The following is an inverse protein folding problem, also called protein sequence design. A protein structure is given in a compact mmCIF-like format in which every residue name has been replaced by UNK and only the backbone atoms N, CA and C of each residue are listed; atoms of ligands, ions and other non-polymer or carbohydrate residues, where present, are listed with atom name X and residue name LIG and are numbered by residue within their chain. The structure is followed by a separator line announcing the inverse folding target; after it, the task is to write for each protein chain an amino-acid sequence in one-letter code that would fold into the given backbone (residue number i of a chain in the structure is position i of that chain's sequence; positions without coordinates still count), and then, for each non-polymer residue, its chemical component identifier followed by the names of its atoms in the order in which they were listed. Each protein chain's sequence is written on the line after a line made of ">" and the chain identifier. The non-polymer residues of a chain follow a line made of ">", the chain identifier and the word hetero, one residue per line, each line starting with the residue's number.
data_IF_405118835576
#
_entry.id   IF_405118835576
#
_cell.length_a   1.000
_cell.length_b   1.000
_cell.length_c   1.000
_cell.angle_alpha   90.00
_cell.angle_beta   90.00
_cell.angle_gamma   90.00
#
_symmetry.space_group_name_H-M   'P 1'
#
loop_
_entity.id
_entity.type
_entity.pdbx_description
1 polymer ?
#
# COMPACT_ATOMS: atom_id res chain seq x y z
N UNK A 1 -32.36 -20.60 23.22
CA UNK A 1 -32.27 -19.59 23.37
C UNK A 1 -30.73 -19.03 22.95
N UNK A 2 -30.01 -19.06 22.37
CA UNK A 2 -28.97 -18.70 22.16
C UNK A 2 -28.67 -17.22 22.84
N UNK A 3 -28.50 -17.09 23.87
CA UNK A 3 -28.38 -15.50 24.30
C UNK A 3 -27.05 -15.01 22.99
N UNK A 4 -27.26 -14.10 22.62
CA UNK A 4 -26.43 -13.24 21.36
C UNK A 4 -25.26 -12.32 22.61
N UNK A 5 -23.80 -13.37 22.90
CA UNK A 5 -23.18 -12.84 23.88
C UNK A 5 -22.42 -11.75 23.30
N UNK A 6 -22.73 -11.04 22.15
CA UNK A 6 -20.94 -9.83 21.88
C UNK A 6 -22.03 -8.30 21.75
N UNK A 7 -21.67 -7.84 22.56
CA UNK A 7 -21.85 -6.34 22.63
C UNK A 7 -20.42 -6.11 22.26
N UNK A 8 -20.89 -5.31 20.62
CA UNK A 8 -19.11 -4.96 20.10
C UNK A 8 -19.02 -3.74 20.49
N UNK A 9 -17.55 -3.72 21.35
CA UNK A 9 -17.48 -2.27 21.76
C UNK A 9 -16.26 -1.64 21.12
N UNK A 10 -15.60 -2.49 20.16
CA UNK A 10 -14.19 -2.36 19.37
C UNK A 10 -15.10 -1.20 18.06
N UNK A 11 -14.02 0.22 18.38
CA UNK A 11 -14.72 0.93 16.80
C UNK A 11 -14.28 0.18 15.12
N UNK A 12 -15.05 0.07 14.50
CA UNK A 12 -14.77 -0.25 12.99
C UNK A 12 -13.70 0.41 12.31
N UNK A 13 -12.47 1.65 12.98
CA UNK A 13 -11.48 2.06 12.40
C UNK A 13 -10.17 0.94 13.41
N UNK A 14 -10.46 0.51 14.71
CA UNK A 14 -9.56 -0.86 15.13
C UNK A 14 -9.28 -1.79 14.42
N UNK A 15 -10.88 -2.42 13.81
CA UNK A 15 -10.56 -3.49 13.22
C UNK A 15 -10.21 -3.39 11.51
N UNK A 16 -10.80 -2.59 11.41
CA UNK A 16 -9.52 -2.48 9.77
C UNK A 16 -8.36 -2.26 10.35
N UNK A 17 -7.87 -1.05 11.22
CA UNK A 17 -6.50 -1.15 11.66
C UNK A 17 -5.51 -3.09 11.76
N UNK A 18 -6.09 -3.86 12.86
CA UNK A 18 -5.71 -4.77 12.79
C UNK A 18 -5.96 -5.36 12.01
N UNK A 19 -6.65 -5.48 10.96
CA UNK A 19 -6.82 -6.33 9.58
C UNK A 19 -5.85 -5.94 8.67
N UNK A 20 -5.58 -4.80 8.84
CA UNK A 20 -4.15 -4.26 8.01
C UNK A 20 -3.04 -4.96 8.24
N UNK A 21 -2.86 -5.18 9.65
CA UNK A 21 -1.54 -5.49 10.79
C UNK A 21 -1.62 -6.75 10.04
N UNK A 22 -2.79 -7.82 10.31
CA UNK A 22 -2.51 -9.02 9.94
C UNK A 22 -2.53 -9.69 8.97
N UNK A 23 -3.02 -8.45 7.70
CA UNK A 23 -2.80 -9.00 6.26
C UNK A 23 -0.85 -8.80 5.51
N UNK A 24 -0.68 -7.83 6.99
CA UNK A 24 0.75 -7.57 6.56
C UNK A 24 1.60 -8.27 6.91
N UNK A 25 1.29 -8.60 8.08
CA UNK A 25 2.16 -9.49 9.30
C UNK A 25 2.20 -11.08 8.51
N UNK A 26 1.19 -11.62 7.81
CA UNK A 26 0.83 -12.29 7.28
C UNK A 26 1.50 -13.13 5.57
N UNK A 27 1.74 -11.69 4.86
CA UNK A 27 2.35 -11.58 3.87
C UNK A 27 4.03 -11.41 4.07
N UNK A 28 4.53 -10.78 5.21
CA UNK A 28 5.97 -11.10 5.76
C UNK A 28 6.55 -12.76 6.33
N UNK A 29 5.76 -12.69 7.34
CA UNK A 29 5.71 -14.18 8.02
C UNK A 29 5.15 -15.36 8.08
N UNK A 30 4.08 -15.42 7.39
CA UNK A 30 3.15 -16.80 6.80
C UNK A 30 2.23 -17.15 8.10
N UNK A 31 2.53 -16.66 9.31
CA UNK A 31 1.86 -16.55 10.70
C UNK A 31 1.91 -15.85 10.94
N UNK A 32 0.40 -15.30 11.76
CA UNK A 32 0.33 -13.75 12.63
C UNK A 32 0.43 -14.80 13.92
N UNK A 33 1.45 -14.34 14.80
CA UNK A 33 1.19 -14.61 16.15
C UNK A 33 0.44 -13.30 17.01
N UNK A 34 -0.04 -13.47 18.45
CA UNK A 34 0.02 -11.91 19.09
C UNK A 34 1.12 -10.72 19.61
N UNK A 35 1.85 -11.32 19.69
CA UNK A 35 3.47 -10.82 19.71
C UNK A 35 3.77 -10.07 18.44
N UNK A 36 4.07 -10.67 16.90
CA UNK A 36 3.41 -9.84 16.02
C UNK A 36 2.41 -8.92 15.87
N UNK A 37 1.43 -8.99 16.44
CA UNK A 37 0.50 -8.07 16.20
C UNK A 37 0.92 -7.10 17.09
N UNK A 38 1.58 -7.10 18.31
CA UNK A 38 1.57 -6.55 19.68
C UNK A 38 2.95 -5.27 19.02
N UNK A 39 4.17 -6.26 18.27
CA UNK A 39 5.08 -5.25 17.80
C UNK A 39 5.05 -4.51 16.90
N UNK A 40 3.87 -5.09 15.96
CA UNK A 40 3.76 -3.78 14.69
C UNK A 40 2.72 -2.88 15.31
N UNK A 41 2.07 -3.25 16.04
CA UNK A 41 0.69 -2.46 16.43
C UNK A 41 1.41 -1.28 17.20
N UNK A 42 2.13 -1.36 18.22
CA UNK A 42 2.75 -0.56 18.83
C UNK A 42 3.57 0.51 17.63
N UNK A 43 4.72 -0.04 16.84
CA UNK A 43 5.38 0.89 16.33
C UNK A 43 4.33 1.44 15.59
N UNK A 44 3.25 1.31 14.93
CA UNK A 44 2.35 1.80 13.59
C UNK A 44 1.14 2.85 14.32
N UNK A 45 0.74 2.57 15.69
CA UNK A 45 -0.65 3.12 15.65
C UNK A 45 -0.14 3.43 17.24
N UNK A 46 0.77 2.85 17.83
CA UNK A 46 1.26 3.56 19.57
C UNK A 46 0.51 3.13 20.35
N UNK A 47 -0.40 1.46 19.70
CA UNK A 47 -1.25 1.00 20.68
C UNK A 47 -0.38 0.05 21.99
N UNK A 48 -1.28 0.35 23.47
CA UNK A 48 -0.56 -0.33 24.56
C UNK A 48 -0.26 -1.86 23.93
N UNK A 49 0.60 -2.69 24.44
CA UNK A 49 0.95 -3.88 24.82
C UNK A 49 -1.16 -4.85 25.62
N UNK A 50 -1.19 -4.35 26.19
CA UNK A 50 -3.18 -4.29 26.89
C UNK A 50 -3.72 -3.95 26.12
N UNK A 51 -4.02 -2.73 25.39
CA UNK A 51 -5.07 -2.33 24.65
C UNK A 51 -5.06 -3.39 23.33
N UNK A 52 -3.98 -3.97 22.80
CA UNK A 52 -3.64 -4.75 21.56
C UNK A 52 -4.05 -6.03 21.78
N UNK A 53 -4.23 -6.39 23.04
CA UNK A 53 -4.63 -7.62 23.59
C UNK A 53 -6.19 -8.13 23.56
N UNK A 54 -6.53 -6.40 24.07
CA UNK A 54 -7.99 -6.37 24.44
C UNK A 54 -8.62 -6.82 23.15
N UNK A 55 -7.87 -5.67 22.05
CA UNK A 55 -8.60 -5.05 20.56
C UNK A 55 -8.26 -7.07 20.04
N UNK A 56 -7.31 -7.75 20.21
CA UNK A 56 -6.90 -8.94 19.46
C UNK A 56 -8.12 -9.66 19.89
N UNK A 57 -8.45 -10.48 21.42
CA UNK A 57 -9.20 -10.96 22.08
C UNK A 57 -10.53 -10.45 21.99
N UNK A 58 -11.33 -9.53 21.51
CA UNK A 58 -12.85 -8.77 21.74
C UNK A 58 -13.03 -9.49 19.98
N UNK A 59 -12.00 -9.06 18.85
CA UNK A 59 -11.98 -9.26 17.41
C UNK A 59 -12.06 -10.91 17.14
N UNK A 60 -12.02 -11.51 18.07
CA UNK A 60 -11.70 -12.90 18.06
C UNK A 60 -13.19 -13.46 18.56
N UNK A 61 -13.48 -12.90 20.14
CA UNK A 61 -14.74 -13.15 20.19
C UNK A 61 -15.68 -12.99 19.51
N UNK A 62 -15.87 -11.73 18.82
CA UNK A 62 -17.09 -11.05 17.80
C UNK A 62 -16.81 -12.15 16.42
N UNK A 63 -15.93 -12.93 16.23
CA UNK A 63 -15.14 -14.22 15.17
C UNK A 63 -14.74 -12.75 14.22
N UNK A 64 -14.24 -11.14 14.41
CA UNK A 64 -13.95 -10.46 13.57
C UNK A 64 -12.28 -11.01 12.84
N UNK A 65 -11.90 -11.75 13.90
CA UNK A 65 -10.30 -13.14 13.38
C UNK A 65 -11.01 -13.95 14.08
N UNK A 66 -10.62 -15.07 13.49
CA UNK A 66 -10.11 -16.16 13.40
C UNK A 66 -8.93 -16.76 14.63
N UNK A 67 -9.36 -17.54 15.63
CA UNK A 67 -8.12 -17.78 16.66
C UNK A 67 -7.61 -19.30 16.39
N UNK A 68 -7.07 -19.92 15.75
CA UNK A 68 -6.70 -20.59 15.90
C UNK A 68 -5.04 -21.21 16.61
N UNK A 69 -5.24 -22.47 17.13
CA UNK A 69 -4.31 -22.82 17.85
C UNK A 69 -2.80 -23.56 17.18
N UNK A 70 -1.53 -22.95 17.27
CA UNK A 70 -0.67 -23.36 16.34
C UNK A 70 -0.17 -24.15 17.43
N UNK A 71 -0.11 -25.98 17.26
CA UNK A 71 0.55 -26.56 17.64
C UNK A 71 2.26 -26.58 17.48
N UNK A 72 2.84 -26.37 16.63
CA UNK A 72 4.63 -26.28 16.59
C UNK A 72 4.83 -24.81 17.43
N UNK A 73 3.84 -23.92 17.73
CA UNK A 73 4.77 -22.57 18.24
C UNK A 73 4.11 -22.75 20.23
N UNK A 74 3.32 -23.38 20.44
CA UNK A 74 2.40 -23.38 21.29
C UNK A 74 1.73 -22.27 21.53
N UNK A 75 1.21 -21.29 20.52
CA UNK A 75 0.60 -20.07 20.58
C UNK A 75 -0.30 -20.29 19.69
N UNK A 76 -1.59 -19.03 19.95
CA UNK A 76 -2.49 -18.79 19.30
C UNK A 76 -1.70 -17.93 17.48
N UNK A 77 -2.27 -18.25 16.57
CA UNK A 77 -2.37 -17.50 15.46
C UNK A 77 -3.72 -17.01 14.95
N UNK A 78 -3.44 -15.76 14.63
CA UNK A 78 -4.48 -14.80 13.87
C UNK A 78 -4.99 -15.14 12.35
N UNK A 79 -5.82 -15.00 11.90
CA UNK A 79 -6.06 -14.85 10.48
C UNK A 79 -7.63 -13.94 10.60
N UNK A 80 -7.97 -13.14 9.25
CA UNK A 80 -9.05 -13.03 8.62
C UNK A 80 -10.09 -14.40 8.64
N UNK A 81 -11.17 -13.50 8.68
CA UNK A 81 -12.49 -14.76 8.27
C UNK A 81 -12.22 -15.38 6.70
N UNK A 82 -12.18 -16.08 6.53
CA UNK A 82 -12.72 -16.48 4.46
C UNK A 82 -14.06 -16.71 4.36
N UNK A 83 -14.68 -16.68 5.44
CA UNK A 83 -16.18 -16.69 5.35
C UNK A 83 -17.06 -15.89 6.84
N UNK A 84 -17.82 -15.27 6.40
CA UNK A 84 -18.60 -14.72 6.63
C UNK A 84 -19.95 -15.14 7.33
N UNK A 85 -20.42 -15.74 8.54
CA UNK A 85 -21.59 -16.25 8.95
C UNK A 85 -23.14 -15.64 8.90
N UNK A 86 -23.95 -16.05 7.89
CA UNK A 86 -25.32 -15.53 7.61
C UNK A 86 -26.08 -14.82 9.04
N UNK A 87 -26.39 -13.58 8.46
CA UNK A 87 -27.25 -12.84 9.39
C UNK A 87 -27.29 -12.36 10.59
N UNK A 88 -26.76 -11.17 11.61
CA UNK A 88 -27.57 -10.53 12.59
C UNK A 88 -28.58 -9.66 11.74
N UNK A 89 -29.73 -9.63 12.18
CA UNK A 89 -30.91 -8.75 12.25
C UNK A 89 -30.66 -7.75 12.04
N UNK A 90 -29.90 -7.30 12.97
CA UNK A 90 -29.38 -5.59 13.53
C UNK A 90 -27.69 -5.61 13.29
N UNK A 91 -27.77 -3.92 12.82
CA UNK A 91 -26.15 -4.02 12.69
C UNK A 91 -25.72 -3.94 13.82
N UNK A 92 -24.24 -4.03 13.47
CA UNK A 92 -23.26 -3.18 15.25
C UNK A 92 -23.09 -2.46 15.52
N UNK A 93 -23.16 -1.63 14.36
CA UNK A 93 -22.83 -0.07 14.18
C UNK A 93 -23.84 0.86 14.18
N UNK A 94 -23.53 1.99 15.20
CA UNK A 94 -25.25 3.06 15.13
C UNK A 94 -25.11 3.81 14.21
N UNK A 95 -26.40 3.64 13.68
CA UNK A 95 -26.76 4.37 12.16
C UNK A 95 -26.35 5.37 12.10
N UNK A 96 -26.41 6.48 13.16
CA UNK A 96 -26.18 7.77 13.09
C UNK A 96 -24.74 7.91 13.15
N UNK A 97 -24.24 7.48 14.33
CA UNK A 97 -22.32 8.11 14.33
C UNK A 97 -21.90 6.90 13.95
N UNK A 98 -22.08 5.63 13.52
CA UNK A 98 -21.07 4.42 12.54
C UNK A 98 -20.07 4.11 13.75
N UNK A 99 -20.41 4.12 15.26
CA UNK A 99 -19.41 3.60 15.62
C UNK A 99 -20.10 2.53 16.74
N UNK A 100 -19.28 1.30 16.81
CA UNK A 100 -19.94 0.59 18.20
C UNK A 100 -20.06 0.83 19.42
N UNK A 101 -20.36 -0.13 20.58
CA UNK A 101 -21.01 0.18 21.97
C UNK A 101 -22.21 -0.12 22.24
N UNK A 102 -22.82 0.04 23.32
CA UNK A 102 -24.26 0.00 23.73
C UNK A 102 -24.60 0.74 22.98
N UNK A 103 -26.03 -0.38 22.38
CA UNK A 103 -26.81 -0.42 21.42
C UNK A 103 -28.38 -0.34 21.13
N UNK A 104 -29.34 0.10 21.23
CA UNK A 104 -30.20 -0.35 21.02
C UNK A 104 -31.35 0.00 19.95
N UNK A 105 -31.15 -1.78 19.97
CA UNK A 105 -32.32 -2.33 18.34
C UNK A 105 -33.21 -2.21 17.74
N UNK A 106 -33.45 -1.78 16.66
CA UNK A 106 -34.78 -1.15 16.42
C UNK A 106 -35.03 -2.61 16.27
N UNK A 107 -36.78 -3.21 16.31
CA UNK A 107 -37.51 -3.89 16.17
C UNK A 107 -38.37 -4.70 15.01
N UNK A 108 -38.18 -3.22 14.15
CA UNK A 108 -39.04 -3.53 12.84
C UNK A 108 -37.99 -3.36 11.99
N UNK A 109 -36.52 -3.02 11.95
CA UNK A 109 -35.51 -2.89 10.92
C UNK A 109 -33.98 -3.36 11.63
N UNK A 110 -33.22 -3.08 10.95
CA UNK A 110 -32.12 -3.21 11.03
C UNK A 110 -31.12 -2.25 11.70
N UNK A 111 -31.58 -1.75 11.99
CA UNK A 111 -30.74 0.00 12.59
C UNK A 111 -30.56 -0.27 13.52
N UNK A 112 -29.74 0.09 14.18
CA UNK A 112 -28.94 0.60 15.99
C UNK A 112 -28.73 1.65 16.26
N UNK A 113 -28.94 1.69 17.22
CA UNK A 113 -28.74 3.66 17.86
C UNK A 113 -28.06 3.03 19.51
N UNK A 114 -26.67 4.14 19.52
CA UNK A 114 -26.68 4.80 21.04
C UNK A 114 -28.23 5.45 21.71
N UNK A 115 -28.41 5.43 22.85
CA UNK A 115 -29.29 5.99 23.56
C UNK A 115 -28.72 7.70 22.91
N UNK A 116 -27.93 8.51 23.28
CA UNK A 116 -27.56 9.52 23.30
C UNK A 116 -27.35 10.02 21.22
N UNK A 117 -27.54 9.07 20.36
CA UNK A 117 -27.50 8.95 18.92
C UNK A 117 -28.96 9.29 18.55
N UNK A 118 -29.98 9.04 19.65
CA UNK A 118 -31.45 9.23 19.32
C UNK A 118 -31.77 10.95 19.10
N UNK A 119 -32.47 11.43 18.55
CA UNK A 119 -33.19 12.21 18.66
C UNK A 119 -33.61 12.63 20.44
N UNK A 120 -33.14 14.27 20.42
CA UNK A 120 -33.47 14.33 21.93
C UNK A 120 -34.81 14.60 22.38
N UNK A 121 -35.81 14.96 21.95
CA UNK A 121 -37.71 14.29 22.00
C UNK A 121 -37.98 13.17 21.51
N UNK A 122 -36.84 12.27 21.21
CA UNK A 122 -37.43 10.55 20.92
C UNK A 122 -37.62 10.13 22.34
N UNK A 123 -39.00 9.96 22.29
CA UNK A 123 -39.94 8.96 23.95
C UNK A 123 -39.91 7.82 22.51
N UNK A 124 -39.53 6.53 22.80
CA UNK A 124 -39.76 5.07 22.38
C UNK A 124 -41.56 5.11 22.85
N UNK A 125 -41.85 4.09 21.96
CA UNK A 125 -43.60 3.68 22.21
C UNK A 125 -43.22 2.41 23.06
N UNK A 126 -42.45 2.56 24.81
CA UNK A 126 -42.43 1.12 25.21
C UNK A 126 -41.06 1.11 25.54
N UNK A 127 -41.11 -0.48 25.87
CA UNK A 127 -39.87 -1.14 26.04
C UNK A 127 -38.91 -1.03 25.71
N UNK A 128 -39.10 -1.60 23.66
CA UNK A 128 -38.77 -1.76 22.55
C UNK A 128 -38.69 -0.78 21.90
N UNK A 129 -37.17 -0.48 20.92
CA UNK A 129 -37.34 0.74 20.18
C UNK A 129 -37.40 0.58 18.61
N UNK A 130 -38.40 1.31 18.49
CA UNK A 130 -39.10 1.97 16.81
C UNK A 130 -38.01 2.75 16.58
N UNK A 131 -36.90 2.65 15.92
CA UNK A 131 -36.54 4.07 15.32
C UNK A 131 -37.00 5.01 14.56
N UNK A 132 -36.59 6.38 14.45
CA UNK A 132 -36.85 7.11 14.01
C UNK A 132 -37.68 7.56 12.38
N UNK A 133 -36.90 6.20 11.79
CA UNK A 133 -37.44 5.94 10.30
C UNK A 133 -38.62 4.91 10.08
N UNK A 134 -38.72 4.06 10.92
CA UNK A 134 -39.86 3.16 11.11
C UNK A 134 -41.33 3.89 12.05
N UNK A 135 -40.79 4.81 13.01
CA UNK A 135 -41.78 5.41 13.32
C UNK A 135 -42.41 6.77 12.67
N UNK A 136 -41.73 7.11 11.75
CA UNK A 136 -42.39 7.79 10.39
C UNK A 136 -42.47 7.05 9.26
N UNK A 137 -43.15 5.58 9.27
CA UNK A 137 -43.51 4.82 8.47
C UNK A 137 -42.69 4.28 7.42
N UNK A 138 -41.42 4.95 7.30
CA UNK A 138 -40.48 4.04 6.63
C UNK A 138 -40.27 2.66 6.84
N UNK A 139 -40.88 1.11 6.11
CA UNK A 139 -40.57 -0.28 5.91
C UNK A 139 -39.96 -0.39 5.56
N UNK A 140 -38.46 -0.92 5.61
CA UNK A 140 -37.64 -1.69 4.92
C UNK A 140 -38.15 -3.07 4.57
N UNK A 141 -37.86 -3.15 2.69
CA UNK A 141 -38.10 -4.25 2.65
C UNK A 141 -36.96 -5.31 2.67
N UNK A 142 -37.14 -6.23 3.06
CA UNK A 142 -36.25 -7.66 2.96
C UNK A 142 -35.40 -7.97 1.83
N UNK A 143 -34.31 -7.07 1.67
CA UNK A 143 -33.27 -7.86 0.42
C UNK A 143 -32.44 -8.82 0.32
N UNK A 144 -32.96 -9.34 -0.92
CA UNK A 144 -32.02 -10.93 -1.26
C UNK A 144 -30.57 -10.18 -1.53
N UNK A 145 -29.67 -11.66 -1.01
CA UNK A 145 -28.10 -11.53 -0.75
C UNK A 145 -27.15 -10.71 -1.92
N UNK A 146 -26.14 -10.20 -2.12
CA UNK A 146 -25.45 -9.88 -2.97
C UNK A 146 -24.76 -10.90 -4.09
N UNK A 147 -25.07 -10.71 -5.31
CA UNK A 147 -24.00 -11.31 -6.72
C UNK A 147 -22.63 -10.97 -6.26
N UNK A 148 -21.74 -12.02 -6.88
CA UNK A 148 -20.28 -11.85 -6.66
C UNK A 148 -19.44 -10.35 -6.94
N UNK A 149 -18.11 -10.31 -6.73
CA UNK A 149 -17.27 -9.55 -6.54
C UNK A 149 -16.32 -8.58 -5.89
N UNK A 150 -15.37 -8.71 -5.05
CA UNK A 150 -14.13 -8.14 -4.19
C UNK A 150 -14.31 -8.17 -3.21
N UNK A 151 -13.50 -8.24 -2.27
CA UNK A 151 -13.47 -8.61 -0.36
C UNK A 151 -14.46 -8.69 0.70
N UNK A 152 -15.74 -9.43 -0.26
CA UNK A 152 -17.16 -9.83 0.31
C UNK A 152 -17.19 -9.54 1.70
N UNK A 153 -16.11 -10.67 2.13
CA UNK A 153 -16.40 -10.87 3.38
C UNK A 153 -15.99 -10.12 4.67
N UNK A 154 -14.78 -9.31 4.34
CA UNK A 154 -14.94 -7.94 4.94
C UNK A 154 -15.87 -6.99 5.13
N UNK A 155 -16.36 -6.79 4.16
CA UNK A 155 -17.50 -5.94 4.29
C UNK A 155 -19.16 -6.55 4.85
N UNK A 156 -19.07 -7.66 4.52
CA UNK A 156 -20.36 -8.75 5.43
C UNK A 156 -19.96 -8.67 7.04
N UNK A 157 -18.53 -8.76 7.33
CA UNK A 157 -18.01 -8.86 8.59
C UNK A 157 -17.65 -7.61 9.28
N UNK A 158 -18.46 -6.20 8.61
CA UNK A 158 -18.62 -5.13 8.99
C UNK A 158 -20.08 -4.66 8.97
N UNK A 159 -20.95 -5.08 8.00
CA UNK A 159 -22.24 -4.36 7.75
C UNK A 159 -22.58 -5.33 7.34
N UNK A 160 -23.78 -5.72 8.03
CA UNK A 160 -25.29 -6.59 8.40
C UNK A 160 -26.11 -6.81 7.40
N UNK A 161 -26.00 -4.81 6.63
CA UNK A 161 -27.26 -4.94 5.43
C UNK A 161 -26.72 -4.35 4.09
N UNK A 162 -26.19 -5.09 3.39
CA UNK A 162 -25.55 -4.35 2.02
C UNK A 162 -26.60 -3.92 1.65
N UNK A 163 -26.03 -2.53 0.75
CA UNK A 163 -26.53 -2.01 -0.02
C UNK A 163 -25.99 -1.37 -1.30
N UNK A 164 -26.27 -1.26 -2.66
CA UNK A 164 -25.59 -0.76 -3.53
C UNK A 164 -26.50 0.10 -4.70
N UNK A 165 -25.71 0.83 -5.58
CA UNK A 165 -26.64 1.30 -6.59
C UNK A 165 -27.31 0.47 -7.23
N UNK A 166 -26.85 -1.04 -7.53
CA UNK A 166 -27.64 -1.57 -8.44
C UNK A 166 -28.92 -2.34 -8.70
N UNK A 167 -28.82 -2.51 -6.46
CA UNK A 167 -29.73 -2.95 -6.02
C UNK A 167 -31.34 -1.83 -5.93
N UNK A 168 -30.72 -0.56 -5.68
CA UNK A 168 -31.73 0.74 -5.83
C UNK A 168 -32.13 0.72 -7.03
N UNK A 169 -31.53 0.49 -8.38
CA UNK A 169 -31.77 0.32 -9.63
C UNK A 169 -32.89 -0.70 -9.41
N UNK A 170 -32.49 -1.91 -9.22
CA UNK A 170 -33.48 -2.89 -9.69
C UNK A 170 -34.76 -2.89 -8.73
N UNK A 171 -34.45 -2.34 -7.37
CA UNK A 171 -35.77 -1.95 -6.56
C UNK A 171 -36.62 -0.70 -7.44
N UNK A 172 -35.98 -0.04 -8.09
CA UNK A 172 -37.17 0.97 -8.85
C UNK A 172 -37.38 0.83 -10.05
N UNK A 173 -36.85 -0.14 -11.15
CA UNK A 173 -37.47 -1.04 -12.10
C UNK A 173 -38.47 -1.68 -11.48
N UNK A 174 -38.54 -2.57 -10.56
CA UNK A 174 -39.42 -3.51 -10.28
C UNK A 174 -40.27 -2.87 -9.17
N UNK A 175 -40.68 -1.39 -9.02
CA UNK A 175 -41.37 -0.88 -8.07
C UNK A 175 -41.57 -1.08 -7.22
N UNK A 176 -40.94 -1.67 -7.08
CA UNK A 176 -40.44 -2.37 -4.86
C UNK A 176 -40.69 -0.60 -3.90
N UNK A 177 -40.33 0.40 -4.10
CA UNK A 177 -40.51 1.62 -3.47
C UNK A 177 -42.30 1.93 -3.48
N UNK A 178 -42.57 2.13 -2.34
CA UNK A 178 -44.24 2.47 -2.43
C UNK A 178 -44.22 4.30 -1.70
N UNK A 179 -42.86 4.73 -1.29
CA UNK A 179 -42.76 6.04 -1.30
C UNK A 179 -41.22 6.58 -1.41
N UNK A 180 -40.98 7.82 -1.54
CA UNK A 180 -40.03 8.28 -1.70
C UNK A 180 -38.93 8.56 -0.27
N UNK A 181 -39.79 8.36 0.95
CA UNK A 181 -38.69 7.99 1.66
C UNK A 181 -38.25 6.37 2.23
N UNK A 182 -38.81 5.71 1.31
CA UNK A 182 -37.91 4.28 1.12
C UNK A 182 -37.10 3.97 0.30
N UNK A 183 -36.79 4.81 -1.03
CA UNK A 183 -35.73 5.09 -1.55
C UNK A 183 -34.79 5.92 -0.57
N UNK A 184 -34.33 6.98 -0.40
CA UNK A 184 -33.95 7.83 0.59
C UNK A 184 -33.48 6.92 1.74
N UNK A 185 -34.24 6.36 2.56
CA UNK A 185 -33.77 5.29 3.39
C UNK A 185 -32.76 4.25 2.86
N UNK A 186 -33.12 4.35 1.93
CA UNK A 186 -31.60 2.92 1.18
C UNK A 186 -30.64 3.48 0.94
N UNK A 187 -30.61 5.01 0.16
CA UNK A 187 -29.65 5.72 -0.01
C UNK A 187 -28.82 5.76 1.39
N UNK A 188 -29.14 6.24 2.44
CA UNK A 188 -29.28 6.64 3.53
C UNK A 188 -28.38 5.23 4.51
N UNK A 189 -28.83 4.17 3.83
CA UNK A 189 -27.67 3.03 4.11
C UNK A 189 -26.43 3.02 3.21
N UNK A 190 -26.31 3.37 1.87
CA UNK A 190 -25.21 3.24 1.76
C UNK A 190 -24.21 4.05 2.30
N UNK A 191 -24.68 5.78 2.87
CA UNK A 191 -23.49 6.64 2.88
C UNK A 191 -23.12 5.61 4.75
N UNK A 192 -24.29 5.08 5.40
CA UNK A 192 -23.89 4.57 6.63
C UNK A 192 -22.66 3.48 6.66
N UNK A 193 -23.12 2.24 5.37
CA UNK A 193 -22.15 1.55 5.11
C UNK A 193 -20.64 1.76 4.63
N UNK A 194 -20.77 2.96 4.21
CA UNK A 194 -19.35 3.69 3.54
C UNK A 194 -18.70 4.39 4.59
N UNK A 195 -19.56 4.70 5.93
CA UNK A 195 -19.14 5.23 6.84
C UNK A 195 -18.24 4.33 7.54
N UNK A 196 -18.83 2.74 8.42
CA UNK A 196 -18.34 1.70 8.62
C UNK A 196 -16.77 1.34 8.34
N UNK A 197 -17.22 0.84 7.03
CA UNK A 197 -15.89 0.68 5.82
C UNK A 197 -15.08 1.46 5.58
N UNK A 198 -15.24 2.78 5.41
CA UNK A 198 -13.91 3.57 4.82
C UNK A 198 -13.43 4.94 6.35
N UNK A 199 -14.28 4.40 6.90
CA UNK A 199 -14.05 5.75 8.25
C UNK A 199 -14.75 6.92 7.74
N UNK A 200 -15.24 8.14 8.90
CA UNK A 200 -15.90 9.26 8.68
C UNK A 200 -14.69 10.50 7.82
N UNK A 201 -13.78 10.22 7.89
CA UNK A 201 -12.56 10.90 6.85
C UNK A 201 -12.47 10.86 5.73
N UNK A 202 -12.57 9.64 5.75
CA UNK A 202 -12.67 9.03 3.81
C UNK A 202 -12.65 9.87 2.88
N UNK A 203 -12.18 10.30 1.94
CA UNK A 203 -12.66 11.09 0.39
C UNK A 203 -14.39 10.62 0.05
N UNK A 204 -13.97 9.02 0.05
CA UNK A 204 -15.48 8.18 0.13
C UNK A 204 -16.62 8.58 0.61
N UNK A 205 -16.59 8.91 1.91
CA UNK A 205 -17.48 9.33 2.97
C UNK A 205 -17.55 10.78 2.55
N UNK A 206 -17.01 11.39 1.98
CA UNK A 206 -17.47 13.07 1.48
C UNK A 206 -18.13 13.16 0.34
N UNK A 207 -17.79 12.17 -0.44
CA UNK A 207 -18.79 11.85 -1.88
C UNK A 207 -20.02 11.06 -1.86
N UNK A 208 -20.09 10.10 -0.65
CA UNK A 208 -21.08 9.55 -0.64
C UNK A 208 -22.37 10.68 0.63
N UNK A 209 -22.10 11.27 0.91
CA UNK A 209 -22.31 12.68 1.63
C UNK A 209 -23.38 13.49 0.70
N UNK A 210 -21.77 14.05 0.03
CA UNK A 210 -22.49 15.18 -1.03
C UNK A 210 -23.78 14.16 -2.17
N UNK A 211 -23.56 13.57 -2.30
CA UNK A 211 -24.53 12.28 -2.89
C UNK A 211 -26.02 12.25 -2.69
N UNK A 212 -25.52 12.33 -1.34
CA UNK A 212 -26.92 11.80 -0.29
C UNK A 212 -27.80 13.21 0.06
N UNK A 213 -26.87 14.21 -0.25
CA UNK A 213 -27.53 15.93 -0.19
C UNK A 213 -28.17 16.51 -1.50
N UNK A 214 -27.68 16.26 -2.78
CA UNK A 214 -27.85 16.01 -3.78
C UNK A 214 -29.31 15.46 -4.08
N UNK A 215 -29.28 14.08 -3.62
CA UNK A 215 -30.59 13.49 -3.79
C UNK A 215 -31.94 14.14 -3.09
N UNK A 216 -31.54 14.05 -1.43
CA UNK A 216 -32.33 15.32 -0.85
C UNK A 216 -32.51 16.48 -1.34
N UNK A 217 -32.22 17.62 -1.86
CA UNK A 217 -31.92 18.39 -2.23
C UNK A 217 -33.24 18.40 -3.84
N UNK A 218 -32.79 17.33 -4.68
CA UNK A 218 -33.75 16.91 -5.47
C UNK A 218 -35.04 16.58 -5.42
N UNK A 219 -34.95 15.77 -4.45
CA UNK A 219 -36.75 15.44 -3.91
C UNK A 219 -37.44 16.42 -3.22
N UNK A 220 -36.99 17.47 -2.16
CA UNK A 220 -37.39 18.84 -2.30
C UNK A 220 -37.54 19.87 -2.95
N UNK A 221 -37.03 19.81 -4.01
CA UNK A 221 -37.37 20.45 -5.21
C UNK A 221 -38.70 20.58 -5.56
N UNK A 222 -39.39 18.87 -5.76
CA UNK A 222 -40.29 17.95 -6.55
C UNK A 222 -41.59 18.34 -5.81
N UNK A 223 -41.18 18.35 -4.29
CA UNK A 223 -42.20 18.82 -3.29
C UNK A 223 -42.58 20.09 -3.34
N UNK A 224 -41.47 20.78 -3.09
CA UNK A 224 -42.06 22.58 -3.39
C UNK A 224 -42.76 23.06 -5.29
N UNK A 225 -42.97 21.76 -6.14
CA UNK A 225 -43.62 22.50 -7.29
C UNK A 225 -42.83 23.38 -7.82
N UNK A 226 -41.66 23.73 -7.52
CA UNK A 226 -41.07 24.56 -8.89
C UNK A 226 -40.57 23.71 -10.02
N UNK A 227 -40.82 24.11 -11.65
CA UNK A 227 -40.41 23.48 -12.79
C UNK A 227 -38.74 23.95 -12.70
N UNK A 228 -37.47 23.05 -12.78
CA UNK A 228 -36.28 23.01 -12.52
C UNK A 228 -36.54 23.18 -14.41
N UNK A 229 -35.84 24.64 -14.64
CA UNK A 229 -35.81 24.56 -15.57
C UNK A 229 -34.71 24.29 -16.48
N UNK A 230 -34.48 22.94 -16.63
CA UNK A 230 -33.62 22.19 -17.68
C UNK A 230 -34.21 22.48 -19.07
N UNK A 231 -34.32 23.27 -19.64
CA UNK A 231 -35.10 23.99 -21.14
C UNK A 231 -33.77 25.09 -21.48
N UNK A 232 -32.32 24.68 -21.05
CA UNK A 232 -31.71 25.57 -21.85
C UNK A 232 -30.19 24.82 -21.97
N UNK A 233 -29.76 24.13 -22.79
CA UNK A 233 -29.13 23.14 -23.54
C UNK A 233 -29.44 22.69 -24.71
N UNK A 234 -29.91 23.08 -25.10
CA UNK A 234 -30.07 22.88 -26.56
C UNK A 234 -28.93 23.73 -27.25
N UNK A 235 -28.18 23.59 -28.54
CA UNK A 235 -27.66 24.25 -29.53
C UNK A 235 -25.88 24.66 -29.15
N UNK A 236 -25.23 23.97 -29.35
CA UNK A 236 -23.96 24.23 -29.62
C UNK A 236 -23.46 23.33 -30.61
N UNK A 237 -24.17 23.14 -32.23
CA UNK A 237 -23.73 22.73 -33.43
C UNK A 237 -22.00 22.92 -33.17
N UNK A 238 -21.40 21.99 -33.74
CA UNK A 238 -19.83 21.88 -34.74
C UNK A 238 -19.01 20.95 -33.76
N UNK A 239 -18.36 20.15 -34.85
CA UNK A 239 -18.95 19.20 -35.13
C UNK A 239 -17.81 17.81 -35.10
N UNK A 240 -18.22 16.66 -35.69
CA UNK A 240 -17.93 15.27 -35.79
C UNK A 240 -16.45 15.50 -36.58
N UNK A 241 -15.06 15.23 -36.00
CA UNK A 241 -14.31 15.05 -36.78
C UNK A 241 -13.32 13.74 -35.94
N UNK A 242 -13.73 12.63 -36.49
CA UNK A 242 -12.76 11.29 -36.22
C UNK A 242 -11.47 11.84 -36.31
N UNK A 243 -10.69 11.80 -35.62
CA UNK A 243 -9.32 12.13 -35.61
C UNK A 243 -8.81 10.58 -34.85
N UNK A 244 -8.80 9.85 -35.70
CA UNK A 244 -7.58 8.30 -35.26
C UNK A 244 -6.67 8.62 -34.47
N UNK A 245 -6.12 8.05 -33.58
CA UNK A 245 -4.70 8.13 -32.63
C UNK A 245 -4.34 7.49 -32.98
N UNK A 246 -2.47 7.48 -33.49
CA UNK A 246 -1.59 6.80 -34.11
C UNK A 246 -1.28 5.33 -33.70
N UNK A 247 -1.54 4.23 -34.15
CA UNK A 247 -0.91 3.09 -34.08
C UNK A 247 0.69 2.95 -33.40
N UNK A 248 1.38 2.86 -31.97
CA UNK A 248 2.48 2.50 -31.95
C UNK A 248 1.85 1.17 -31.22
N UNK A 249 2.95 -0.31 -31.95
CA UNK A 249 2.86 -1.17 -32.15
C UNK A 249 3.64 -1.81 -31.09
N UNK A 250 3.22 -2.28 -29.69
CA UNK A 250 4.56 -2.59 -29.38
C UNK A 250 3.05 -4.48 -29.15
N UNK A 251 4.29 -5.71 -29.63
CA UNK A 251 3.57 -6.93 -29.81
C UNK A 251 4.30 -7.87 -28.70
N UNK A 252 3.23 -9.22 -28.76
CA UNK A 252 3.70 -10.35 -28.34
C UNK A 252 3.30 -10.63 -27.02
N UNK A 253 2.72 -11.85 -26.77
CA UNK A 253 2.16 -12.80 -27.64
C UNK A 253 0.68 -13.03 -26.67
N UNK A 254 0.33 -13.97 -27.14
CA UNK A 254 -1.32 -14.54 -27.38
C UNK A 254 -1.49 -15.93 -25.94
N UNK A 255 -2.62 -15.91 -25.20
CA UNK A 255 -3.23 -16.98 -24.65
C UNK A 255 -4.14 -17.73 -24.69
N UNK A 256 -3.87 -18.57 -25.62
CA UNK A 256 -5.77 -19.30 -25.80
C UNK A 256 -6.42 -19.82 -24.79
N UNK A 257 -7.55 -20.14 -24.94
CA UNK A 257 -8.48 -21.09 -24.84
C UNK A 257 -9.14 -20.86 -23.67
N UNK A 258 -10.95 -20.77 -24.43
CA UNK A 258 -12.03 -21.56 -23.52
C UNK A 258 -12.63 -21.24 -22.69
N UNK A 259 -14.08 -20.55 -22.50
CA UNK A 259 -15.31 -21.11 -23.60
C UNK A 259 -16.16 -20.17 -23.16
N UNK A 260 -17.04 -19.33 -24.62
CA UNK A 260 -18.46 -19.20 -24.87
C UNK A 260 -19.42 -20.09 -24.31
N UNK A 261 -20.03 -19.56 -23.40
CA UNK A 261 -21.45 -20.79 -22.94
C UNK A 261 -22.83 -19.99 -23.07
N UNK A 262 -23.14 -20.32 -23.78
CA UNK A 262 -24.73 -19.57 -24.80
C UNK A 262 -25.49 -19.27 -23.50
N UNK A 263 -26.07 -17.81 -24.55
CA UNK A 263 -27.37 -17.65 -23.90
C UNK A 263 -28.64 -18.25 -23.94
N UNK A 264 -29.09 -18.70 -22.92
CA UNK A 264 -30.51 -19.52 -22.80
C UNK A 264 -31.60 -18.63 -22.57
N UNK A 265 -32.45 -17.67 -23.87
CA UNK A 265 -33.57 -17.48 -23.21
C UNK A 265 -34.48 -17.79 -22.32
N UNK A 266 -35.04 -16.76 -21.39
CA UNK A 266 -35.84 -17.58 -20.14
C UNK A 266 -37.41 -16.65 -20.71
N UNK A 267 -38.09 -17.70 -21.27
CA UNK A 267 -39.40 -16.96 -21.37
C UNK A 267 -40.26 -15.91 -19.90
N UNK A 268 -40.91 -15.27 -20.12
CA UNK A 268 -41.29 -14.51 -19.62
C UNK A 268 -42.79 -15.41 -19.13
N UNK A 269 -43.43 -15.93 -18.19
CA UNK A 269 -44.96 -15.98 -17.64
C UNK A 269 -45.12 -15.08 -16.13
N UNK A 270 -46.43 -14.86 -16.72
CA UNK A 270 -46.57 -13.88 -15.41
C UNK A 270 -47.02 -13.55 -14.12
N UNK A 271 -46.46 -13.14 -13.10
CA UNK A 271 -47.06 -13.07 -11.64
C UNK A 271 -47.83 -12.56 -11.75
N UNK A 272 -49.49 -12.84 -11.28
CA UNK A 272 -50.81 -12.07 -11.08
C UNK A 272 -50.08 -11.76 -9.07
N UNK A 273 -50.44 -10.54 -8.73
CA UNK A 273 -50.66 -10.05 -7.59
C UNK A 273 -51.96 -9.19 -7.41
N UNK A 274 -52.08 -9.59 -7.04
CA UNK A 274 -53.97 -9.10 -6.48
C UNK A 274 -53.57 -7.56 -5.72
N UNK A 275 -54.60 -6.79 -6.56
CA UNK A 275 -54.91 -5.66 -5.98
C UNK A 275 -55.24 -5.24 -4.11
N UNK A 276 -53.90 -4.08 -3.66
CA UNK A 276 -54.23 -3.41 -3.00
C UNK A 276 -53.70 -1.82 -2.85
N UNK A 277 -54.94 -0.52 -2.69
CA UNK A 277 -54.56 0.36 -2.01
C UNK A 277 -54.61 1.64 -2.66
N UNK A 278 -56.06 2.16 -3.37
CA UNK A 278 -55.48 3.43 -4.00
C UNK A 278 -55.41 4.28 -3.20
N UNK A 279 -54.45 5.04 -3.35
CA UNK A 279 -54.08 6.98 -2.67
C UNK A 279 -53.86 7.70 -3.19
N UNK A 280 -54.32 8.65 -3.60
CA UNK A 280 -54.81 9.54 -4.98
C UNK A 280 -53.76 10.56 -5.01
N UNK A 281 -53.55 10.14 -6.49
CA UNK A 281 -52.54 10.90 -7.40
C UNK A 281 -52.96 12.35 -7.83
N UNK A 282 -52.21 13.01 -7.73
CA UNK A 282 -52.88 14.97 -7.87
C UNK A 282 -52.95 14.55 -9.51
N UNK A 283 -53.91 15.25 -9.87
CA UNK A 283 -54.44 15.64 -11.49
C UNK A 283 -54.11 16.32 -11.87
N UNK A 284 -52.91 15.16 -13.07
CA UNK A 284 -53.16 16.31 -14.87
C UNK A 284 -54.13 15.87 -15.37
N UNK A 285 -54.69 17.48 -15.30
CA UNK A 285 -55.53 17.59 -16.09
C UNK A 285 -56.13 17.20 -17.84
N UNK A 286 -56.41 16.38 -17.89
CA UNK A 286 -56.84 16.40 -19.27
C UNK A 286 -56.57 15.68 -20.49
N UNK A 287 -56.50 14.29 -20.89
CA UNK A 287 -56.26 13.46 -22.03
C UNK A 287 -54.73 12.97 -22.45
N UNK A 288 -54.72 11.96 -22.09
CA UNK A 288 -53.48 11.17 -22.51
C UNK A 288 -51.60 12.03 -22.43
N UNK A 289 -51.51 12.74 -20.97
CA UNK A 289 -50.86 12.85 -20.60
C UNK A 289 -49.56 11.89 -20.69
N UNK A 290 -48.70 12.22 -21.51
CA UNK A 290 -47.02 10.91 -21.61
C UNK A 290 -46.50 11.73 -20.27
N UNK A 291 -46.80 12.01 -18.98
CA UNK A 291 -46.39 12.62 -17.91
C UNK A 291 -45.46 11.31 -17.32
N UNK A 292 -46.66 10.59 -17.09
CA UNK A 292 -45.73 8.56 -16.55
C UNK A 292 -44.57 8.03 -17.41
N UNK A 293 -44.85 8.15 -18.34
CA UNK A 293 -43.86 7.78 -19.33
C UNK A 293 -41.88 8.86 -19.03
N UNK A 294 -42.82 10.18 -18.98
CA UNK A 294 -41.84 11.33 -18.72
C UNK A 294 -40.71 10.80 -17.90
N UNK A 295 -41.35 10.92 -16.02
CA UNK A 295 -40.63 11.02 -14.98
C UNK A 295 -40.02 9.39 -15.17
N UNK A 296 -40.57 8.16 -15.92
CA UNK A 296 -40.03 7.32 -15.63
C UNK A 296 -38.73 7.15 -16.41
N UNK A 297 -38.59 7.69 -17.62
CA UNK A 297 -37.40 7.82 -18.45
C UNK A 297 -36.40 8.64 -17.70
N UNK A 298 -36.91 9.87 -17.76
CA UNK A 298 -35.87 10.78 -16.23
C UNK A 298 -35.38 10.35 -15.55
N UNK A 299 -36.28 9.12 -14.54
CA UNK A 299 -35.38 8.63 -13.38
C UNK A 299 -34.63 7.52 -13.93
N UNK A 300 -34.41 6.62 -14.89
CA UNK A 300 -33.91 5.80 -15.91
C UNK A 300 -32.38 6.78 -16.19
N UNK A 301 -32.71 7.84 -17.01
CA UNK A 301 -30.98 8.99 -17.16
C UNK A 301 -30.96 9.03 -15.90
N UNK A 302 -31.31 9.85 -15.30
CA UNK A 302 -30.23 10.22 -14.02
C UNK A 302 -29.80 8.75 -13.16
N UNK A 303 -30.60 7.92 -13.59
CA UNK A 303 -29.66 6.58 -13.10
C UNK A 303 -28.67 6.04 -13.49
N UNK A 304 -28.72 6.36 -14.71
CA UNK A 304 -27.82 5.80 -16.20
C UNK A 304 -26.77 6.52 -16.04
N UNK A 305 -27.03 8.48 -15.30
CA UNK A 305 -26.09 8.91 -15.17
C UNK A 305 -25.54 9.04 -13.86
N UNK A 306 -25.64 8.63 -13.19
CA UNK A 306 -25.04 8.48 -12.03
C UNK A 306 -24.02 6.90 -11.54
N UNK A 307 -24.63 5.96 -12.69
CA UNK A 307 -23.94 4.76 -12.38
C UNK A 307 -22.81 5.21 -13.54
N UNK A 308 -22.69 5.95 -14.35
CA UNK A 308 -21.82 6.33 -15.34
C UNK A 308 -20.71 6.93 -14.39
N UNK A 309 -21.07 8.21 -14.25
CA UNK A 309 -20.34 8.49 -13.03
C UNK A 309 -19.60 8.06 -11.89
N UNK A 310 -20.03 7.02 -11.55
CA UNK A 310 -19.82 6.31 -10.26
C UNK A 310 -18.95 5.18 -10.60
N UNK A 311 -18.98 4.75 -11.72
CA UNK A 311 -18.22 3.96 -12.93
C UNK A 311 -16.95 4.69 -12.93
N UNK A 312 -16.79 6.14 -13.38
CA UNK A 312 -15.47 6.98 -13.96
C UNK A 312 -15.25 7.17 -12.53
N UNK A 313 -15.51 7.41 -11.67
CA UNK A 313 -14.91 7.81 -10.12
C UNK A 313 -14.40 6.75 -9.48
N UNK A 314 -14.77 5.31 -9.98
CA UNK A 314 -14.31 4.51 -9.31
C UNK A 314 -13.04 3.71 -10.23
N UNK A 315 -13.30 4.14 -11.43
CA UNK A 315 -12.12 3.89 -12.52
C UNK A 315 -10.49 5.21 -12.28
N UNK A 316 -10.88 6.20 -11.57
CA UNK A 316 -10.51 7.48 -11.22
C UNK A 316 -9.62 6.59 -10.68
N UNK A 317 -10.28 6.32 -9.39
CA UNK A 317 -10.03 6.05 -7.93
C UNK A 317 -8.98 4.56 -7.93
N UNK A 318 -9.16 3.86 -8.80
CA UNK A 318 -8.15 2.27 -8.96
C UNK A 318 -7.06 3.06 -10.07
N UNK A 319 -7.26 3.92 -10.74
CA UNK A 319 -6.35 4.13 -11.42
C UNK A 319 -5.11 5.31 -10.44
N UNK A 320 -5.60 6.35 -10.45
CA UNK A 320 -4.58 7.06 -9.00
C UNK A 320 -3.91 6.03 -8.01
N UNK A 321 -5.26 4.95 -7.40
CA UNK A 321 -4.18 3.84 -6.63
C UNK A 321 -3.23 2.93 -7.32
N UNK A 322 -3.58 2.39 -8.55
CA UNK A 322 -2.21 1.94 -9.51
C UNK A 322 -1.00 2.42 -9.21
N UNK A 323 -1.14 4.36 -9.86
CA UNK A 323 -0.31 4.73 -10.21
C UNK A 323 0.98 5.12 -8.81
N UNK A 324 0.15 5.37 -7.78
CA UNK A 324 0.33 5.89 -6.76
C UNK A 324 1.30 4.36 -6.28
N UNK A 325 0.49 3.39 -6.19
CA UNK A 325 1.52 1.70 -6.06
C UNK A 325 2.83 1.88 -7.06
N UNK A 326 2.51 2.39 -8.05
CA UNK A 326 3.75 1.89 -9.41
C UNK A 326 4.88 3.08 -8.74
N UNK A 327 4.30 4.34 -8.31
CA UNK A 327 5.23 5.13 -7.89
C UNK A 327 6.47 5.17 -6.63
N UNK A 328 5.77 4.54 -5.76
CA UNK A 328 5.88 4.10 -4.50
C UNK A 328 7.18 3.14 -4.58
N UNK A 329 6.57 2.06 -5.50
CA UNK A 329 7.70 0.33 -5.77
C UNK A 329 9.00 1.11 -6.45
N UNK A 330 8.66 1.95 -7.61
CA UNK A 330 9.59 2.64 -8.42
C UNK A 330 10.90 3.56 -7.48
N UNK A 331 10.02 4.52 -6.32
CA UNK A 331 11.04 5.20 -5.43
C UNK A 331 11.58 4.01 -4.72
N UNK A 332 11.04 2.91 -3.62
CA UNK A 332 11.77 2.01 -2.81
C UNK A 332 13.36 1.40 -4.07
N UNK A 333 12.50 0.80 -5.12
CA UNK A 333 13.85 0.16 -5.89
C UNK A 333 14.58 1.32 -6.39
N UNK A 334 14.72 2.33 -6.72
CA UNK A 334 15.68 3.55 -7.13
C UNK A 334 16.51 3.62 -5.72
N UNK A 335 15.86 3.96 -4.64
CA UNK A 335 16.60 4.00 -3.18
C UNK A 335 17.00 3.02 -2.62
N UNK A 336 17.09 1.76 -3.27
CA UNK A 336 17.75 0.60 -2.59
C UNK A 336 19.09 0.62 -4.02
N UNK A 337 18.50 0.85 -4.91
CA UNK A 337 19.73 1.03 -5.92
C UNK A 337 20.92 1.71 -5.55
N UNK A 338 20.23 3.06 -5.52
CA UNK A 338 21.15 4.33 -5.15
C UNK A 338 21.83 3.77 -3.75
N UNK A 339 21.39 2.81 -2.66
CA UNK A 339 22.10 2.70 -1.44
C UNK A 339 23.39 1.54 -1.81
N UNK A 340 22.86 0.63 -2.45
CA UNK A 340 23.49 -0.76 -3.16
C UNK A 340 24.96 0.00 -3.94
N UNK A 341 24.80 0.52 -4.50
CA UNK A 341 25.62 1.58 -5.31
C UNK A 341 27.04 2.29 -4.41
N UNK A 342 26.30 2.66 -3.60
CA UNK A 342 27.23 3.67 -2.53
C UNK A 342 27.53 2.56 -1.54
N UNK A 343 26.90 1.76 -1.13
CA UNK A 343 28.10 0.43 -0.04
C UNK A 343 28.67 -0.29 -1.13
N UNK A 344 28.81 -0.15 -2.54
CA UNK A 344 30.13 -1.28 -3.20
C UNK A 344 31.01 -0.21 -3.42
N UNK A 345 30.77 1.09 -3.77
CA UNK A 345 31.37 2.30 -3.96
C UNK A 345 32.49 2.44 -2.67
N UNK A 346 31.73 2.47 -1.48
CA UNK A 346 32.40 2.41 -0.26
C UNK A 346 33.50 1.61 0.34
N UNK A 347 33.03 0.21 -0.70
CA UNK A 347 33.87 -0.96 -0.21
C UNK A 347 34.92 -0.75 -1.26
N UNK A 348 35.25 -0.23 -2.69
CA UNK A 348 36.04 -0.12 -3.64
C UNK A 348 36.71 0.86 -3.13
N UNK A 349 36.59 1.82 -2.40
CA UNK A 349 37.32 2.80 -1.94
C UNK A 349 37.77 2.28 -0.88
N UNK A 350 38.11 1.88 0.33
CA UNK A 350 38.09 0.99 1.32
C UNK A 350 39.31 0.10 0.61
N UNK A 351 38.77 -0.81 -0.15
CA UNK A 351 40.05 -1.99 -0.48
C UNK A 351 41.16 -1.33 -1.51
N UNK A 352 41.10 -0.12 -2.12
CA UNK A 352 42.00 0.34 -3.02
C UNK A 352 43.31 0.95 -1.79
N UNK A 353 42.29 1.92 -0.54
CA UNK A 353 42.90 2.39 0.11
C UNK A 353 43.96 1.29 0.94
N UNK A 354 43.39 0.31 1.58
CA UNK A 354 43.66 -1.12 1.82
C UNK A 354 45.29 -1.48 1.22
N UNK A 355 45.06 -1.50 -0.02
CA UNK A 355 45.63 -1.94 -1.27
C UNK A 355 47.16 -0.95 -1.59
N UNK A 356 46.82 0.20 -1.37
CA UNK A 356 47.79 1.08 -1.41
C UNK A 356 48.74 1.47 -0.41
N UNK A 357 47.89 1.00 0.86
CA UNK A 357 48.70 1.42 2.09
C UNK A 357 49.61 -0.12 2.21
N UNK A 358 48.87 -1.06 1.96
CA UNK A 358 50.15 -2.46 2.07
C UNK A 358 51.29 -2.32 0.90
N UNK A 359 50.94 -1.82 -0.56
CA UNK A 359 51.73 -1.59 -1.73
C UNK A 359 52.73 -0.38 -0.91
N UNK A 360 52.43 0.87 -0.38
CA UNK A 360 53.38 1.81 -0.16
C UNK A 360 54.51 1.10 1.24
N UNK A 361 53.61 0.51 2.23
CA UNK A 361 54.57 -0.11 3.35
C UNK A 361 55.58 -1.28 2.57
N UNK A 362 54.99 -1.76 1.77
CA UNK A 362 55.97 -3.11 1.04
C UNK A 362 57.15 -2.25 0.17
N UNK A 363 56.54 -1.26 -0.50
CA UNK A 363 57.68 -0.19 -1.12
C UNK A 363 59.03 0.13 -0.13
N UNK A 364 58.17 0.73 0.94
CA UNK A 364 59.17 1.24 2.36
C UNK A 364 60.36 0.63 2.47
N UNK A 365 59.65 -1.14 3.29
CA UNK A 365 60.14 -2.44 3.50
C UNK A 365 61.62 -2.50 2.34
N UNK A 366 61.00 -2.66 1.34
CA UNK A 366 62.41 -3.22 -0.12
C UNK A 366 63.55 -2.62 0.17
N UNK A 367 62.70 -0.94 -0.12
CA UNK A 367 63.74 0.10 -0.27
C UNK A 367 64.92 0.51 1.31
N UNK A 368 63.96 -0.04 2.07
CA UNK A 368 64.75 0.17 3.38
C UNK A 368 66.09 -1.36 3.41
N UNK A 369 65.57 -2.40 2.79
CA UNK A 369 66.19 -3.57 2.64
C UNK A 369 67.74 -3.60 1.73
N UNK A 370 66.73 -2.83 0.70
CA UNK A 370 67.90 -2.34 -0.54
C UNK A 370 69.21 -1.20 0.43
N UNK A 371 68.59 -0.32 0.94
CA UNK A 371 69.79 0.98 1.23
C UNK A 371 70.68 -0.19 2.43
N UNK A 372 70.06 -0.87 3.02
CA UNK A 372 70.95 -1.42 4.12
C UNK A 372 72.12 -2.68 3.73
N UNK A 373 71.94 -3.08 2.75
CA UNK A 373 72.52 -3.79 1.60
C UNK A 373 73.31 -3.17 1.17
N UNK A 374 73.39 -2.15 0.66
CA UNK A 374 73.78 -1.58 -0.23
C UNK A 374 74.91 -0.96 0.72
N UNK A 375 74.66 -0.59 2.10
CA UNK A 375 75.91 0.00 3.08
C UNK A 375 76.25 -0.85 3.64
N UNK A 376 75.98 -2.19 3.95
CA UNK A 376 76.96 -3.62 3.90
C UNK A 376 77.82 -3.80 3.02
N UNK A 377 77.25 -3.54 1.58
CA UNK A 377 78.31 -3.90 0.66
C UNK A 377 79.26 -2.84 0.86
N UNK A 378 79.22 -1.43 1.13
CA UNK A 378 79.80 -0.56 1.09
C UNK A 378 80.98 -0.38 2.17
N UNK A 379 80.51 -0.92 3.21
CA UNK A 379 81.48 -1.11 4.45
C UNK A 379 82.25 -2.48 4.43
N UNK A 380 81.82 -3.36 3.37
CA UNK A 380 83.06 -4.54 3.33
C UNK A 380 83.94 -4.25 2.24
N UNK A 381 83.43 -3.34 1.16
CA UNK A 381 84.19 -2.44 0.68
C UNK A 381 85.27 -1.65 0.91
N UNK A 382 84.89 -0.66 1.77
CA UNK A 382 85.89 0.18 2.68
C UNK A 382 86.33 -0.54 3.37
N UNK A 383 86.72 -1.72 3.58
CA UNK A 383 87.43 -2.39 4.82
C UNK A 383 88.83 -3.21 3.99
N UNK A 384 88.58 -3.16 2.43
CA UNK A 384 89.30 -3.82 1.33
C UNK A 384 90.30 -2.77 0.26
N UNK A 385 91.79 -3.40 0.91
CA UNK A 385 92.51 -2.49 -0.29
C UNK A 385 92.34 -2.50 -1.75
N UNK A 386 92.41 -1.28 -2.74
CA UNK A 386 91.38 -1.58 -4.12
C UNK A 386 92.62 -1.54 -4.97
N UNK A 387 93.11 -1.82 -6.56
CA UNK A 387 93.48 -1.41 -7.48
C UNK A 387 93.23 -0.24 -7.82
N UNK A 388 94.20 0.71 -7.99
CA UNK A 388 94.15 2.02 -8.80
C UNK A 388 93.64 1.66 -10.20
N UNK A 389 94.65 0.91 -10.88
CA UNK A 389 94.25 0.76 -12.26
C UNK A 389 92.64 -0.12 -12.27
N UNK A 390 92.02 -1.38 -12.01
CA UNK A 390 91.36 -2.52 -12.23
C UNK A 390 90.30 -2.13 -11.16
N UNK A 391 90.52 -1.56 -10.41
CA UNK A 391 89.03 -1.44 -9.38
C UNK A 391 89.35 -3.35 -8.73
N UNK A 392 89.90 -4.10 -8.73
CA UNK A 392 90.11 -5.62 -8.48
C UNK A 392 90.86 -5.52 -6.84
N UNK A 393 90.67 -6.02 -5.84
CA UNK A 393 91.15 -6.40 -4.28
C UNK A 393 92.73 -6.16 -4.82
N UNK A 394 93.46 -5.35 -4.13
CA UNK A 394 94.89 -5.03 -4.19
C UNK A 394 95.28 -6.07 -3.18
N UNK A 395 96.41 -6.69 -3.42
CA UNK A 395 97.77 -7.13 -2.69
C UNK A 395 98.90 -6.63 -2.87
N UNK A 396 99.58 -5.67 -3.50
CA UNK A 396 100.29 -5.24 -3.54
C UNK A 396 99.80 -3.56 -3.21
N UNK A 397 101.06 -2.73 -1.70
CA UNK A 397 100.84 -1.58 -1.19
C UNK A 397 101.90 -0.81 -2.26
N UNK A 398 101.67 -0.04 -2.58
CA UNK A 398 102.43 1.68 -2.82
C UNK A 398 102.74 2.53 -2.75
N UNK A 399 101.81 3.35 -2.02
CA UNK A 399 102.44 4.43 -1.29
C UNK A 399 100.62 4.87 -0.63
N UNK A 400 100.18 6.12 0.43
CA UNK A 400 99.03 6.81 0.19
C UNK A 400 98.02 6.62 -0.02
N UNK A 401 96.79 5.74 -0.74
CA UNK A 401 96.04 6.07 -1.90
C UNK A 401 96.28 5.46 -2.97
N UNK A 402 97.27 4.70 -2.60
CA UNK A 402 97.95 3.64 -4.02
C UNK A 402 98.17 2.51 -4.07
N UNK A 403 97.79 1.52 -4.74
CA UNK A 403 97.53 -0.17 -4.27
C UNK A 403 97.58 -0.53 -5.68
N UNK A 404 97.36 -1.85 -5.93
CA UNK A 404 97.72 -2.69 -6.93
C UNK A 404 97.49 -4.14 -6.38
N UNK A 405 96.37 -4.71 -7.86
CA UNK A 405 96.35 -6.14 -7.40
C UNK A 405 97.21 -7.46 -8.19
N UNK A 406 98.50 -6.49 -9.21
CA UNK A 406 99.39 -6.93 -9.58
C UNK A 406 100.51 -6.27 -9.95
N UNK A 407 101.65 -6.68 -10.72
CA UNK A 407 102.82 -6.12 -11.18
C UNK A 407 102.36 -5.44 -12.26
N UNK A 408 101.91 -5.95 -13.29
CA UNK A 408 101.18 -5.52 -14.71
C UNK A 408 100.70 -4.09 -14.14
N UNK A 409 99.40 -4.22 -13.19
CA UNK A 409 98.64 -3.23 -13.31
C UNK A 409 99.67 -1.99 -12.57
N UNK A 410 100.29 -2.54 -11.69
CA UNK A 410 101.20 -1.33 -11.36
C UNK A 410 102.28 -0.60 -12.59
N UNK A 411 102.58 -1.41 -13.35
CA UNK A 411 103.79 -0.93 -14.59
C UNK A 411 102.79 -0.33 -15.58
N UNK A 412 101.51 -0.92 -15.89
CA UNK A 412 100.68 -0.10 -16.71
C UNK A 412 99.86 1.49 -15.93
N UNK A 413 100.03 1.89 -14.83
CA UNK A 413 99.22 2.97 -14.19
C UNK A 413 101.08 3.92 -14.03
N UNK A 414 102.14 2.88 -14.02
CA UNK A 414 103.34 3.70 -13.58
C UNK A 414 103.68 4.95 -13.97
N UNK A 415 103.61 5.41 -15.11
CA UNK A 415 103.66 6.81 -15.74
C UNK A 415 103.20 7.73 -15.68
N UNK A 416 102.02 7.92 -15.11
CA UNK A 416 100.85 8.49 -14.46
C UNK A 416 101.57 8.70 -12.97
N UNK A 417 101.56 7.71 -12.43
CA UNK A 417 101.71 7.49 -10.87
C UNK A 417 102.81 8.16 -10.03
N UNK A 418 104.49 7.95 -10.96
CA UNK A 418 105.66 8.30 -10.23
C UNK A 418 105.77 9.25 -9.64
N UNK A 419 105.16 10.46 -10.29
CA UNK A 419 105.51 11.70 -9.73
C UNK A 419 104.81 12.15 -8.83
N UNK A 420 103.48 11.54 -8.54
CA UNK A 420 103.14 11.94 -6.93
C UNK A 420 103.02 10.72 -5.97
N UNK A 421 104.32 9.53 -6.18
CA UNK A 421 104.74 8.48 -5.46
C UNK A 421 105.28 8.66 -4.28
N UNK A 422 104.40 8.38 -2.79
CA UNK A 422 105.30 9.20 -1.86
C UNK A 422 106.09 8.12 -1.41
N UNK A 423 106.74 6.71 -1.89
CA UNK A 423 107.30 5.46 -1.41
C UNK A 423 108.71 5.85 -0.91
N UNK A 424 109.08 5.84 -0.05
CA UNK A 424 110.89 6.86 -0.19
C UNK A 424 111.55 5.25 -0.89
N UNK A 425 112.29 5.73 -1.79
CA UNK A 425 113.73 4.64 -2.36
C UNK A 425 114.29 4.07 -1.46
N UNK A 426 113.72 2.69 -1.39
CA UNK A 426 114.88 1.86 -0.74
C UNK A 426 115.75 1.36 -1.45
N UNK A 427 117.07 2.56 -1.30
CA UNK A 427 118.59 1.63 -1.29
C UNK A 427 118.86 0.85 -0.70
N UNK A 428 118.35 -0.41 -1.49
CA UNK A 428 119.28 -1.51 -0.99
C UNK A 428 120.49 -1.58 -1.70
N UNK A 429 121.16 -1.28 -0.72
CA UNK A 429 122.64 -1.78 -0.50
C UNK A 429 122.93 -3.28 -0.84
N UNK A 430 123.20 -3.68 -1.64
CA UNK A 430 123.91 -5.21 -1.63
C UNK A 430 124.56 -5.06 -3.13
#
# INVERSE_FOLDING_TARGET
>A
MKRNPFIRSIPPEVVRQLWALVKNIHNSCGVVTLEDIVGKAEKTFGWTREDTEAYVKECADCRLLVRNADSVKNAYCYSIPIEAEEVNENDWYCFNCHQAGDLQKCTTCFRSFHTNCLPADFSPAGMDLLCPSCQAGSKLMTIPGPDSSVNEVQYRLLVAHPMDLGRISDKLETGQYSNVREFLSDVEIILHNVNVVFGKDSSMVKTAESALEEVKATIASWETGNPVDNAQKETADVPTTRKKRPSSAQEVPKLDGRSNVPFVGIQDSPIQTSAVGTVPTASCSGGKCNCEQRWKQYIISLAEQWQMMFKDDLEKCYTELRERQKKKLATELAKLRAEMMEDFRRELDSTREELNARYAHQLKFELQKLKDRHRKQLDEIKKKQWCYQCESEAIYYCCWNTSYCSVECQQEHWETHRATCRRKKTTTET
#
